data_IF_476984606285
#
_entry.id   IF_476984606285
#
_cell.length_a   1.000
_cell.length_b   1.000
_cell.length_c   1.000
_cell.angle_alpha   90.00
_cell.angle_beta   90.00
_cell.angle_gamma   90.00
#
_symmetry.space_group_name_H-M   'P 1'
#
loop_
_entity.id
_entity.type
_entity.pdbx_description
1 polymer ?
#
# COMPACT_ATOMS: atom_id res chain seq x y z
N UNK A 1 -26.44 -5.80 35.49
CA UNK A 1 -26.62 -4.83 34.45
C UNK A 1 -26.46 -5.14 32.88
N UNK A 2 -27.70 -4.73 32.13
CA UNK A 2 -27.52 -4.59 30.85
C UNK A 2 -26.24 -4.11 29.89
N UNK A 3 -26.35 -4.91 28.86
CA UNK A 3 -25.06 -4.78 28.31
C UNK A 3 -25.82 -3.82 26.99
N UNK A 4 -24.83 -2.63 26.90
CA UNK A 4 -25.30 -1.48 26.67
C UNK A 4 -24.60 -1.21 24.84
N UNK A 5 -25.49 -1.71 24.42
CA UNK A 5 -24.53 -2.22 22.89
C UNK A 5 -24.07 -0.83 21.89
N UNK A 6 -25.28 0.34 22.40
CA UNK A 6 -24.84 1.76 21.88
C UNK A 6 -23.80 2.12 22.12
N UNK A 7 -23.21 2.03 23.39
CA UNK A 7 -21.80 2.32 23.67
C UNK A 7 -20.70 1.48 23.30
N UNK A 8 -21.17 0.25 22.99
CA UNK A 8 -19.92 -0.51 22.67
C UNK A 8 -20.07 -0.24 20.85
N UNK A 9 -21.03 -0.13 20.01
CA UNK A 9 -20.63 0.20 18.69
C UNK A 9 -20.21 1.72 18.75
N UNK A 10 -20.10 2.56 19.61
CA UNK A 10 -19.33 3.61 19.68
C UNK A 10 -17.90 3.64 19.87
N UNK A 11 -17.70 2.61 20.54
CA UNK A 11 -16.31 2.04 20.78
C UNK A 11 -15.20 2.03 19.62
N UNK A 12 -16.39 0.97 19.53
CA UNK A 12 -15.95 0.26 18.23
C UNK A 12 -15.48 1.21 17.26
N UNK A 13 -16.61 2.04 16.37
CA UNK A 13 -16.53 3.01 15.24
C UNK A 13 -14.83 4.09 15.88
N UNK A 14 -14.99 4.44 16.73
CA UNK A 14 -13.83 5.28 17.33
C UNK A 14 -12.41 4.41 17.28
N UNK A 15 -12.17 3.22 17.65
CA UNK A 15 -11.33 2.25 16.57
C UNK A 15 -11.15 1.77 15.38
N UNK A 16 -12.33 1.58 14.94
CA UNK A 16 -12.24 1.89 13.77
C UNK A 16 -11.25 2.93 12.73
N UNK A 17 -12.01 4.18 12.90
CA UNK A 17 -11.71 5.59 13.12
C UNK A 17 -10.23 5.80 13.08
N UNK A 18 -9.66 5.42 14.25
CA UNK A 18 -7.84 5.18 14.98
C UNK A 18 -7.25 4.30 13.85
N UNK A 19 -7.85 2.96 13.64
CA UNK A 19 -6.94 1.60 13.02
C UNK A 19 -7.01 2.39 11.52
N UNK A 20 -7.86 3.51 10.54
CA UNK A 20 -8.42 3.98 9.75
C UNK A 20 -7.46 5.09 9.31
N UNK A 21 -6.73 5.57 10.18
CA UNK A 21 -5.48 6.75 10.75
C UNK A 21 -4.35 6.29 10.10
N UNK A 22 -3.76 5.34 8.85
CA UNK A 22 -3.03 4.76 8.19
C UNK A 22 -1.73 6.01 8.29
N UNK A 23 -1.15 5.75 9.44
CA UNK A 23 0.47 6.01 9.11
C UNK A 23 1.10 5.59 8.00
N UNK A 24 1.34 6.83 7.40
CA UNK A 24 1.61 7.10 5.77
C UNK A 24 3.30 6.62 5.86
N UNK A 25 3.60 5.36 5.94
CA UNK A 25 4.48 5.22 6.00
C UNK A 25 5.02 5.12 4.86
N UNK A 26 6.35 5.52 4.31
CA UNK A 26 7.28 5.62 2.71
C UNK A 26 7.38 4.41 2.39
N UNK A 27 6.69 3.99 1.27
CA UNK A 27 6.74 2.42 0.73
C UNK A 27 8.35 2.62 0.12
N UNK A 28 9.24 1.47 0.65
CA UNK A 28 10.14 1.19 -0.12
C UNK A 28 10.37 1.28 -1.43
N UNK A 29 9.21 1.17 -2.34
CA UNK A 29 9.47 1.22 -3.41
C UNK A 29 9.59 3.00 -4.00
N UNK A 30 9.59 3.92 -3.08
CA UNK A 30 9.39 5.20 -3.45
C UNK A 30 10.24 5.83 -3.52
N UNK A 31 11.43 4.83 -2.87
CA UNK A 31 12.96 5.57 -3.04
C UNK A 31 13.46 5.35 -4.73
N UNK A 32 12.49 4.75 -5.16
CA UNK A 32 12.63 4.02 -6.92
C UNK A 32 11.19 4.63 -7.62
N UNK A 33 11.11 5.45 -7.56
CA UNK A 33 9.19 6.16 -8.39
C UNK A 33 9.63 6.28 -9.32
N UNK A 34 11.15 6.75 -9.72
CA UNK A 34 11.39 7.18 -11.11
C UNK A 34 11.75 6.04 -12.11
N UNK A 35 12.37 4.75 -11.63
CA UNK A 35 12.67 3.84 -12.27
C UNK A 35 11.65 3.02 -12.31
N UNK A 36 10.70 3.08 -11.38
CA UNK A 36 9.30 1.85 -11.30
C UNK A 36 8.52 2.83 -12.22
N UNK A 37 8.04 4.14 -12.39
CA UNK A 37 7.18 4.31 -13.51
C UNK A 37 7.66 4.47 -14.85
N UNK A 38 9.40 4.42 -15.16
CA UNK A 38 10.19 4.65 -16.75
C UNK A 38 9.75 3.06 -17.07
N UNK A 39 9.69 1.91 -16.15
CA UNK A 39 9.73 0.74 -16.93
C UNK A 39 8.29 0.03 -16.56
N UNK A 40 7.53 0.71 -15.94
CA UNK A 40 5.66 0.86 -16.40
C UNK A 40 5.68 1.53 -17.45
N UNK A 41 5.41 2.60 -17.66
CA UNK A 41 5.26 3.54 -19.04
C UNK A 41 5.98 2.59 -20.36
N UNK A 42 7.00 1.68 -20.37
CA UNK A 42 7.54 1.14 -21.35
C UNK A 42 6.79 -0.10 -21.13
N UNK A 43 5.81 -0.39 -20.69
CA UNK A 43 5.07 -2.02 -20.35
C UNK A 43 4.94 -2.58 -19.91
N UNK A 44 5.91 -2.68 -18.57
CA UNK A 44 6.57 -3.43 -17.53
C UNK A 44 5.22 -3.94 -16.68
N UNK A 45 4.81 -5.03 -16.58
CA UNK A 45 3.79 -5.90 -15.07
C UNK A 45 4.37 -5.63 -14.11
N UNK A 46 3.47 -5.26 -13.09
CA UNK A 46 3.85 -5.42 -11.36
C UNK A 46 4.57 -6.86 -11.23
N UNK A 47 4.69 -8.05 -11.70
CA UNK A 47 5.86 -9.03 -11.71
C UNK A 47 7.28 -8.54 -11.96
N UNK A 48 6.93 -8.34 -13.35
CA UNK A 48 8.65 -7.75 -13.42
C UNK A 48 9.25 -6.56 -12.80
N UNK A 49 8.00 -5.62 -12.24
CA UNK A 49 8.63 -4.52 -11.25
C UNK A 49 9.45 -5.47 -9.96
N UNK A 50 8.56 -6.09 -9.54
CA UNK A 50 8.86 -7.04 -8.33
C UNK A 50 10.07 -7.78 -8.73
N UNK A 51 10.30 -8.27 -9.94
CA UNK A 51 11.68 -8.85 -10.27
C UNK A 51 12.83 -8.23 -10.22
N UNK A 52 12.80 -6.73 -10.60
CA UNK A 52 13.75 -5.75 -10.95
C UNK A 52 13.48 -5.00 -9.50
N UNK A 53 13.03 -5.69 -8.36
CA UNK A 53 13.45 -4.93 -7.03
C UNK A 53 14.03 -6.21 -6.66
N UNK A 54 13.95 -6.94 -6.62
CA UNK A 54 14.39 -8.07 -6.31
C UNK A 54 16.20 -8.04 -6.30
N UNK A 55 16.28 -7.84 -7.74
CA UNK A 55 17.51 -7.50 -8.00
C UNK A 55 18.39 -6.14 -7.25
N UNK A 56 17.94 -5.31 -6.97
CA UNK A 56 17.61 -4.38 -6.02
C UNK A 56 18.00 -4.58 -4.54
N UNK A 57 17.75 -5.91 -3.99
CA UNK A 57 17.61 -6.66 -2.63
C UNK A 57 16.50 -6.32 -1.74
N UNK A 58 15.25 -6.00 -2.86
CA UNK A 58 14.16 -5.60 -2.24
C UNK A 58 13.11 -6.27 -2.34
N UNK A 59 12.52 -7.02 -1.15
CA UNK A 59 11.06 -8.10 -1.44
C UNK A 59 10.76 -7.17 -1.25
N UNK A 60 9.26 -7.58 -1.98
CA UNK A 60 8.00 -6.91 -1.68
C UNK A 60 6.90 -8.25 -2.24
N UNK A 61 6.11 -8.23 -1.69
CA UNK A 61 4.75 -9.07 -2.39
C UNK A 61 4.62 -8.08 -3.32
N UNK A 62 3.62 -9.14 -4.99
CA UNK A 62 2.89 -8.93 -5.78
C UNK A 62 2.10 -8.07 -5.48
N UNK A 63 1.19 -8.01 -4.61
CA UNK A 63 0.01 -6.93 -3.97
C UNK A 63 1.16 -5.76 -3.58
N UNK A 64 1.86 -5.19 -3.22
CA UNK A 64 2.61 -4.36 -3.05
C UNK A 64 2.81 -3.33 -3.90
N UNK A 65 3.16 -4.22 -4.83
CA UNK A 65 3.65 -3.26 -6.61
C UNK A 65 2.52 -2.98 -6.74
N UNK A 66 1.44 -4.18 -7.43
CA UNK A 66 0.16 -3.48 -7.67
C UNK A 66 -0.49 -2.31 -6.87
N UNK A 67 -0.66 -2.54 -5.65
CA UNK A 67 -1.10 -1.14 -4.94
C UNK A 67 -0.73 0.10 -5.07
N UNK A 68 0.95 -0.08 -5.26
CA UNK A 68 1.94 1.41 -5.38
C UNK A 68 1.60 1.37 -6.74
N UNK A 69 1.36 0.76 -7.59
CA UNK A 69 1.22 1.11 -9.57
C UNK A 69 -0.28 1.43 -9.33
N UNK A 70 -1.19 1.14 -8.41
CA UNK A 70 -2.77 1.96 -9.21
C UNK A 70 -2.50 3.14 -8.16
N UNK A 71 -1.82 3.25 -7.33
CA UNK A 71 -1.59 4.81 -6.76
C UNK A 71 -1.00 5.88 -7.41
N UNK A 72 0.41 5.58 -8.20
CA UNK A 72 1.34 6.25 -8.50
C UNK A 72 1.10 5.92 -10.12
N UNK A 73 0.81 5.20 -10.81
CA UNK A 73 1.20 4.71 -12.43
C UNK A 73 -0.11 5.11 -13.02
N UNK A 74 -1.59 5.77 -12.45
CA UNK A 74 -2.25 6.71 -12.87
C UNK A 74 -1.76 8.09 -13.20
N UNK A 75 -0.78 8.66 -13.65
CA UNK A 75 -0.76 10.01 -14.06
C UNK A 75 -1.40 10.71 -15.12
#
# INVERSE_FOLDING_TARGET
>A
MPFDVAHELTILREQTRTIRKKQYRRSRLDRYTGELLQLHSAGASAAELRRWLREKRIRVALSTATRWLAKNGQG
#
